data_IF_355374289711
#
_entry.id   IF_355374289711
#
_cell.length_a   1.000
_cell.length_b   1.000
_cell.length_c   1.000
_cell.angle_alpha   90.00
_cell.angle_beta   90.00
_cell.angle_gamma   90.00
#
_symmetry.space_group_name_H-M   'P 1'
#
loop_
_entity.id
_entity.type
_entity.pdbx_description
1 polymer ?
#
# COMPACT_ATOMS: atom_id res chain seq x y z
N UNK A 1 -17.91 -16.70 14.47
CA UNK A 1 -17.48 -15.71 13.38
C UNK A 1 -16.10 -15.03 13.68
N UNK A 2 -15.09 -15.01 13.60
CA UNK A 2 -13.74 -13.87 13.48
C UNK A 2 -14.20 -12.92 13.36
N UNK A 3 -14.37 -11.33 14.07
CA UNK A 3 -14.39 -9.99 12.66
C UNK A 3 -13.61 -10.00 11.69
N UNK A 4 -14.74 -10.17 10.73
CA UNK A 4 -14.14 -9.92 8.96
C UNK A 4 -13.10 -8.53 8.54
N UNK A 5 -13.64 -7.62 9.49
CA UNK A 5 -13.15 -6.29 9.34
C UNK A 5 -12.34 -5.99 10.52
N UNK A 6 -11.42 -4.82 10.62
CA UNK A 6 -9.75 -4.43 11.38
C UNK A 6 -10.08 -2.94 10.82
N UNK A 7 -10.02 -2.40 12.27
CA UNK A 7 -9.95 -0.84 11.72
C UNK A 7 -8.31 -0.59 13.25
N UNK A 8 -7.68 0.62 12.48
CA UNK A 8 -6.82 0.84 13.71
C UNK A 8 -6.60 2.12 13.33
N UNK A 9 -6.66 2.79 14.35
CA UNK A 9 -6.56 4.64 14.86
C UNK A 9 -5.16 4.70 14.99
N UNK A 10 -4.60 5.65 14.02
CA UNK A 10 -3.13 6.21 14.33
C UNK A 10 -3.30 7.59 14.55
N UNK A 11 -2.63 8.23 15.52
CA UNK A 11 -2.36 9.65 15.37
C UNK A 11 -0.89 10.13 14.91
N UNK A 12 -0.81 11.59 14.60
CA UNK A 12 0.63 11.88 14.63
C UNK A 12 0.40 13.47 13.95
N UNK A 13 1.73 13.91 14.56
CA UNK A 13 1.71 15.61 14.39
C UNK A 13 1.90 16.16 12.40
N UNK A 14 2.61 15.77 11.76
CA UNK A 14 2.13 15.50 10.56
C UNK A 14 1.13 15.94 9.72
N UNK A 15 1.13 16.82 8.67
CA UNK A 15 0.31 17.52 7.94
C UNK A 15 -0.52 16.19 6.97
N UNK A 16 -1.50 16.66 6.55
CA UNK A 16 -2.36 15.48 6.16
C UNK A 16 -1.38 15.42 4.46
N UNK A 17 -0.89 16.51 4.18
CA UNK A 17 -0.41 16.05 3.06
C UNK A 17 1.00 15.59 3.36
N UNK A 18 1.82 15.91 4.17
CA UNK A 18 2.89 14.63 4.63
C UNK A 18 2.87 13.24 4.41
N UNK A 19 1.60 12.90 5.30
CA UNK A 19 0.97 11.53 5.71
C UNK A 19 0.90 11.06 3.80
N UNK A 20 -0.37 12.02 2.84
CA UNK A 20 -0.24 11.26 2.06
C UNK A 20 0.54 11.13 1.45
N UNK A 21 1.94 12.06 0.99
CA UNK A 21 3.03 11.46 0.44
C UNK A 21 4.26 10.55 0.63
N UNK A 22 4.05 10.18 1.80
CA UNK A 22 4.42 8.78 2.70
C UNK A 22 4.16 7.63 2.37
N UNK A 23 2.41 7.64 2.24
CA UNK A 23 1.52 6.45 2.14
C UNK A 23 1.88 6.25 0.63
N UNK A 24 1.54 7.18 -0.30
CA UNK A 24 1.79 6.79 -1.45
C UNK A 24 3.04 6.82 -2.25
N UNK A 25 4.12 6.74 -1.74
CA UNK A 25 5.66 6.65 -2.27
C UNK A 25 5.63 5.07 -1.77
N UNK A 26 5.32 4.39 -2.28
CA UNK A 26 5.26 2.75 -1.14
C UNK A 26 6.90 2.35 -1.21
N UNK A 27 7.36 2.61 -2.05
CA UNK A 27 8.97 2.36 -2.63
C UNK A 27 9.84 2.94 -1.39
N UNK A 28 9.42 3.65 -0.91
CA UNK A 28 10.35 4.80 0.39
C UNK A 28 10.18 3.99 1.51
N UNK A 29 8.83 3.26 1.80
CA UNK A 29 8.38 2.18 2.81
C UNK A 29 8.28 1.01 3.22
N UNK A 30 8.25 0.67 2.13
CA UNK A 30 7.27 -1.06 1.93
C UNK A 30 8.54 -1.50 1.13
N UNK A 31 9.72 -1.21 0.86
CA UNK A 31 11.19 -1.78 0.48
C UNK A 31 12.00 -1.74 1.68
N UNK A 32 13.01 -3.39 2.01
CA UNK A 32 13.82 -2.89 3.36
C UNK A 32 14.63 -4.56 2.50
N UNK A 33 14.39 -5.22 3.62
CA UNK A 33 15.53 -6.20 4.01
C UNK A 33 15.72 -7.60 3.55
N UNK A 34 14.69 -7.82 2.50
CA UNK A 34 14.11 -9.30 1.94
C UNK A 34 14.34 -8.93 1.01
N UNK A 35 14.93 -8.15 -0.05
CA UNK A 35 15.09 -8.19 -1.48
C UNK A 35 13.27 -7.55 -2.14
N UNK A 36 12.66 -6.73 -1.41
CA UNK A 36 11.43 -6.69 -2.07
C UNK A 36 11.37 -5.74 -3.21
N UNK A 37 10.43 -6.09 -3.82
CA UNK A 37 10.16 -5.47 -5.62
C UNK A 37 8.89 -4.94 -5.85
N UNK A 38 9.03 -3.88 -5.83
CA UNK A 38 7.28 -3.00 -6.08
C UNK A 38 7.79 -2.82 -7.82
N UNK A 39 6.74 -3.47 -8.61
CA UNK A 39 6.93 -2.87 -9.76
C UNK A 39 5.16 -2.53 -10.29
N UNK A 40 5.47 -1.42 -10.95
CA UNK A 40 4.04 -0.55 -11.35
C UNK A 40 3.84 0.64 -10.52
N UNK A 41 2.96 1.59 -10.99
CA UNK A 41 2.49 2.75 -10.14
C UNK A 41 1.60 2.88 -8.96
N UNK A 42 1.60 3.74 -7.60
CA UNK A 42 1.30 3.62 -6.76
C UNK A 42 0.41 4.79 -6.06
N UNK A 43 0.48 5.63 -7.15
CA UNK A 43 0.00 7.07 -6.37
C UNK A 43 -1.51 7.85 -7.14
N UNK A 44 -1.65 7.24 -7.90
CA UNK A 44 -3.29 7.82 -8.81
C UNK A 44 -4.40 6.67 -8.59
N UNK A 45 -5.42 7.01 -8.79
CA UNK A 45 -6.41 6.12 -9.20
C UNK A 45 -6.37 5.24 -10.33
N UNK A 46 -6.58 4.41 -10.50
CA UNK A 46 -6.56 3.50 -12.04
C UNK A 46 -4.97 2.90 -11.27
N UNK A 47 -4.18 3.14 -11.14
CA UNK A 47 -2.69 2.93 -10.54
C UNK A 47 -2.66 1.31 -10.26
N UNK A 48 -1.73 0.58 -10.49
CA UNK A 48 -2.02 -0.57 -10.36
C UNK A 48 -0.23 -1.16 -10.28
N UNK A 49 0.18 -2.03 -8.52
CA UNK A 49 1.63 -2.81 -8.60
C UNK A 49 1.43 -3.57 -7.79
N UNK A 50 2.45 -4.20 -8.44
CA UNK A 50 2.94 -5.66 -7.23
C UNK A 50 3.78 -5.08 -6.33
N UNK A 51 4.18 -6.29 -5.06
CA UNK A 51 4.80 -6.58 -4.03
C UNK A 51 5.32 -8.09 -4.75
N UNK A 52 6.60 -8.35 -4.41
CA UNK A 52 7.20 -9.34 -3.91
C UNK A 52 8.19 -9.29 -3.03
N UNK A 53 8.36 -10.47 -2.04
CA UNK A 53 9.42 -10.35 -1.13
C UNK A 53 10.54 -11.44 -1.08
N UNK A 54 11.01 -12.08 -0.20
CA UNK A 54 11.48 -13.20 0.70
C UNK A 54 11.82 -14.04 -0.29
N UNK A 55 12.69 -13.65 -1.76
CA UNK A 55 12.55 -14.79 -3.08
C UNK A 55 11.93 -15.03 -3.40
N UNK A 56 10.71 -14.56 -3.44
CA UNK A 56 9.55 -15.12 -4.29
C UNK A 56 8.12 -15.69 -3.13
N UNK A 57 8.94 -15.56 -1.99
CA UNK A 57 8.27 -16.33 -1.26
C UNK A 57 6.28 -15.52 -0.87
N UNK A 58 6.51 -14.01 -1.03
CA UNK A 58 5.65 -13.06 -0.89
C UNK A 58 5.14 -12.66 -2.11
N UNK A 59 3.81 -12.73 -2.35
CA UNK A 59 3.46 -12.08 -3.39
C UNK A 59 2.06 -11.60 -3.41
N UNK A 60 1.87 -9.93 -3.83
CA UNK A 60 0.46 -9.43 -3.75
C UNK A 60 0.28 -8.41 -4.90
N UNK A 61 -0.82 -8.41 -5.32
CA UNK A 61 -1.36 -6.99 -6.57
C UNK A 61 -2.31 -6.42 -6.24
N UNK A 62 -1.75 -5.16 -5.99
CA UNK A 62 -2.88 -4.14 -5.81
C UNK A 62 -3.28 -3.28 -6.39
N UNK A 63 -4.80 -2.40 -6.79
CA UNK A 63 -5.38 -1.41 -7.54
C UNK A 63 -5.89 -0.38 -6.30
N UNK A 64 -5.07 1.33 -6.92
CA UNK A 64 -5.70 2.01 -6.03
C UNK A 64 -7.41 2.25 -7.04
N UNK A 65 -8.16 1.80 -6.15
CA UNK A 65 -9.46 2.15 -6.91
C UNK A 65 -10.37 3.24 -5.95
N UNK A 66 -9.66 4.11 -5.42
CA UNK A 66 -10.08 5.63 -4.70
C UNK A 66 -8.79 5.94 -4.21
N UNK A 67 -8.16 7.58 -4.77
CA UNK A 67 -7.65 8.12 -4.21
C UNK A 67 -7.88 9.86 -4.30
N UNK A 68 -8.00 10.25 -3.03
CA UNK A 68 -8.51 11.38 -2.81
C UNK A 68 -7.33 12.64 -1.89
N UNK A 69 -6.92 13.43 -2.92
CA UNK A 69 -5.81 14.07 -2.18
C UNK A 69 -5.52 14.57 -0.47
N UNK A 70 -4.42 14.22 -0.02
CA UNK A 70 -4.64 14.27 1.23
C UNK A 70 -5.95 14.54 2.35
N UNK A 71 -6.81 13.18 1.84
CA UNK A 71 -7.42 12.81 2.28
C UNK A 71 -7.98 11.19 2.95
N UNK A 72 -7.51 10.69 1.66
CA UNK A 72 -8.21 8.93 1.93
C UNK A 72 -7.23 8.57 0.33
N UNK A 73 -7.02 6.90 0.84
CA UNK A 73 -6.54 6.07 -0.15
C UNK A 73 -7.43 5.06 -0.25
N UNK A 74 -7.78 4.15 -1.05
CA UNK A 74 -8.52 2.77 -1.25
C UNK A 74 -7.64 1.70 -1.97
N UNK A 75 -6.72 0.82 -1.37
CA UNK A 75 -6.05 -0.12 -2.47
C UNK A 75 -7.24 -1.36 -2.29
N UNK A 76 -7.16 -2.31 -3.38
CA UNK A 76 -7.58 -3.36 -3.29
C UNK A 76 -6.73 -4.19 -4.14
N UNK A 77 -6.64 -5.18 -2.94
CA UNK A 77 -5.99 -6.38 -3.05
C UNK A 77 -6.62 -7.16 -4.25
N UNK A 78 -5.98 -7.60 -5.66
CA UNK A 78 -6.52 -8.44 -6.19
C UNK A 78 -5.84 -9.69 -6.50
N UNK A 79 -4.58 -9.83 -6.03
CA UNK A 79 -4.16 -11.45 -6.23
C UNK A 79 -3.26 -11.27 -5.10
N UNK A 80 -2.91 -12.30 -4.09
CA UNK A 80 -2.14 -12.48 -3.14
C UNK A 80 -1.37 -13.82 -3.36
N UNK A 81 -0.27 -14.02 -3.00
CA UNK A 81 0.22 -15.24 -2.64
C UNK A 81 1.15 -15.39 -1.53
N UNK A 82 1.25 -16.69 -0.24
CA UNK A 82 2.31 -16.72 0.49
C UNK A 82 2.97 -18.36 0.75
#
# INVERSE_FOLDING_TARGET
>A
MLAKNFTLQLSTSQSPQQVFQAITNVRAWWVGYYAEIIEGNTAKTGDEFTFRAGDGAHYSKHKLIEVIPNKKIVWLTTDSDF
#
